data_IF_594664038732
#
_entry.id   IF_594664038732
#
_cell.length_a   1.000
_cell.length_b   1.000
_cell.length_c   1.000
_cell.angle_alpha   90.00
_cell.angle_beta   90.00
_cell.angle_gamma   90.00
#
_symmetry.space_group_name_H-M   'P 1'
#
loop_
_entity.id
_entity.type
_entity.pdbx_description
1 polymer ?
#
# COMPACT_ATOMS: atom_id res chain seq x y z
N UNK A 1 23.39 -5.60 3.33
CA UNK A 1 22.59 -6.02 4.57
C UNK A 1 21.49 -4.90 4.46
N UNK A 2 20.26 -5.68 4.37
CA UNK A 2 19.18 -4.42 3.71
C UNK A 2 19.18 -3.58 5.22
N UNK A 3 19.26 -2.50 4.59
CA UNK A 3 19.10 -1.18 5.60
C UNK A 3 17.47 -1.25 5.79
N UNK A 4 16.15 -1.14 5.01
CA UNK A 4 15.35 -0.69 5.22
C UNK A 4 14.50 -1.80 5.77
N UNK A 5 15.30 -2.84 6.20
CA UNK A 5 14.82 -4.09 7.49
C UNK A 5 13.71 -3.57 8.62
N UNK A 6 13.58 -2.71 8.94
CA UNK A 6 13.11 -1.73 10.48
C UNK A 6 11.70 -1.83 9.90
N UNK A 7 11.33 -1.37 8.95
CA UNK A 7 10.03 -1.33 7.78
C UNK A 7 9.10 -2.43 8.73
N UNK A 8 9.75 -3.79 8.08
CA UNK A 8 8.64 -4.45 8.62
C UNK A 8 9.44 -5.14 9.91
N UNK A 9 10.62 -5.04 10.75
CA UNK A 9 10.52 -5.16 11.75
C UNK A 9 9.51 -4.66 12.73
N UNK A 10 8.82 -3.50 12.60
CA UNK A 10 8.29 -2.85 13.40
C UNK A 10 6.80 -3.19 13.04
N UNK A 11 6.20 -3.26 11.70
CA UNK A 11 5.10 -3.59 11.07
C UNK A 11 4.69 -5.07 11.97
N UNK A 12 5.51 -5.98 11.52
CA UNK A 12 5.69 -7.44 12.48
C UNK A 12 5.43 -6.94 13.72
N UNK A 13 6.27 -6.59 14.65
CA UNK A 13 6.41 -6.16 16.47
C UNK A 13 4.85 -5.52 16.39
N UNK A 14 4.14 -4.97 15.82
CA UNK A 14 2.80 -4.22 15.98
C UNK A 14 1.98 -4.83 15.90
N UNK A 15 1.97 -5.66 14.57
CA UNK A 15 0.39 -6.87 13.99
C UNK A 15 0.86 -7.85 13.89
N UNK A 16 -0.30 -8.53 15.11
CA UNK A 16 0.38 -10.08 15.38
C UNK A 16 -0.50 -10.77 14.35
N UNK A 17 -1.77 -9.95 13.07
CA UNK A 17 -2.50 -10.87 12.11
C UNK A 17 -1.79 -10.89 10.94
N UNK A 18 -0.29 -10.00 10.70
CA UNK A 18 0.57 -9.70 9.49
C UNK A 18 1.48 -10.80 9.21
N UNK A 19 1.13 -11.36 8.57
CA UNK A 19 2.15 -12.14 7.83
C UNK A 19 3.10 -12.26 6.42
N UNK A 20 2.85 -10.86 5.85
CA UNK A 20 3.54 -10.86 4.63
C UNK A 20 3.51 -9.07 4.73
N UNK A 21 4.84 -8.49 3.87
CA UNK A 21 4.79 -6.86 4.11
C UNK A 21 5.39 -7.02 2.56
N UNK A 22 5.09 -6.06 1.71
CA UNK A 22 5.82 -5.42 0.98
C UNK A 22 5.83 -3.96 0.99
N UNK A 23 7.27 -3.74 0.62
CA UNK A 23 7.76 -2.00 0.59
C UNK A 23 8.01 -1.89 -1.02
N UNK A 24 8.02 -1.29 -1.08
CA UNK A 24 8.40 -0.73 -2.82
C UNK A 24 7.89 0.86 -3.39
N UNK A 25 8.67 1.41 -4.00
CA UNK A 25 9.27 2.92 -4.65
C UNK A 25 8.14 2.85 -5.79
N UNK A 26 6.66 2.90 -5.85
CA UNK A 26 5.77 3.14 -7.14
C UNK A 26 5.49 4.07 -7.53
N UNK A 27 6.24 4.58 -8.82
CA UNK A 27 6.31 5.87 -8.64
C UNK A 27 5.09 7.07 -9.28
N UNK A 28 3.88 5.91 -9.96
CA UNK A 28 2.34 6.55 -9.63
C UNK A 28 2.22 6.64 -8.19
N UNK A 29 2.45 6.29 -7.11
CA UNK A 29 2.16 6.50 -5.79
C UNK A 29 2.85 7.45 -5.45
N UNK A 30 3.89 7.79 -5.23
CA UNK A 30 4.96 8.80 -4.78
C UNK A 30 3.77 10.33 -4.78
N UNK A 31 3.41 10.86 -5.67
CA UNK A 31 2.75 12.19 -6.23
C UNK A 31 1.92 12.43 -4.75
N UNK A 32 0.84 11.28 -4.40
CA UNK A 32 0.03 11.17 -3.40
C UNK A 32 0.56 11.70 -2.41
N UNK A 33 2.11 10.98 -1.99
CA UNK A 33 2.46 10.80 -0.92
C UNK A 33 3.28 12.20 -0.52
N UNK A 34 3.06 13.41 -1.61
CA UNK A 34 3.42 14.59 -1.66
C UNK A 34 2.77 15.73 -1.72
N UNK A 35 1.50 14.99 -2.18
CA UNK A 35 0.56 16.50 -2.37
C UNK A 35 -0.85 16.22 -1.38
N UNK A 36 -1.41 16.94 -0.95
CA UNK A 36 -2.87 17.37 -0.10
C UNK A 36 -3.78 16.31 -1.20
N UNK A 37 -3.62 15.50 -2.08
CA UNK A 37 -4.24 15.05 -2.86
C UNK A 37 -5.03 13.45 -2.02
N UNK A 38 -5.37 13.10 -1.70
CA UNK A 38 -5.63 11.78 -1.42
C UNK A 38 -5.81 10.78 -2.42
N UNK A 39 -5.51 9.64 -2.03
CA UNK A 39 -5.15 8.29 -3.15
C UNK A 39 -6.17 7.12 -2.15
N UNK A 40 -7.18 7.32 -2.80
CA UNK A 40 -8.43 6.52 -2.39
C UNK A 40 -8.82 5.35 -3.78
N UNK A 41 -9.79 4.29 -3.21
CA UNK A 41 -9.86 3.44 -4.16
C UNK A 41 -10.86 4.06 -5.27
N UNK A 42 -10.76 4.18 -6.65
CA UNK A 42 -11.55 5.10 -7.71
C UNK A 42 -12.31 3.46 -8.71
N UNK A 43 -11.54 2.65 -8.68
CA UNK A 43 -12.13 1.40 -9.50
C UNK A 43 -12.52 0.00 -8.20
N UNK A 44 -13.00 -0.80 -8.83
CA UNK A 44 -13.37 -2.05 -7.95
C UNK A 44 -12.19 -2.93 -7.60
N UNK A 45 -11.24 -3.40 -8.81
CA UNK A 45 -10.36 -3.88 -8.00
C UNK A 45 -9.75 -3.07 -6.63
N UNK A 46 -8.90 -1.57 -7.38
CA UNK A 46 -8.51 -1.02 -6.27
C UNK A 46 -8.88 -0.71 -4.84
N UNK A 47 -10.65 -1.47 -4.58
CA UNK A 47 -11.00 -1.30 -3.39
C UNK A 47 -9.72 -2.27 -2.24
N UNK A 48 -9.42 -3.38 -2.50
CA UNK A 48 -8.10 -4.29 -1.62
C UNK A 48 -6.95 -3.57 -1.16
N UNK A 49 -6.85 -2.00 -1.57
CA UNK A 49 -6.01 -1.04 -1.26
C UNK A 49 -6.61 -0.62 0.66
N UNK A 50 -7.82 -0.96 0.28
CA UNK A 50 -8.14 -0.44 1.78
C UNK A 50 -9.19 1.22 1.79
N UNK A 51 -10.12 1.63 2.33
CA UNK A 51 -10.69 2.98 2.38
C UNK A 51 -9.86 4.40 2.85
N UNK A 52 -8.44 3.61 3.78
CA UNK A 52 -8.08 4.55 4.40
C UNK A 52 -6.18 5.11 4.34
N UNK A 53 -5.72 5.77 3.63
CA UNK A 53 -4.48 4.94 3.59
C UNK A 53 -3.56 6.85 3.83
N UNK A 54 -2.97 6.18 5.33
CA UNK A 54 -2.07 7.22 5.71
C UNK A 54 -1.09 7.75 5.06
N UNK A 55 -0.38 8.84 5.17
CA UNK A 55 0.90 9.39 5.02
C UNK A 55 2.02 9.87 6.07
N UNK A 56 3.34 8.80 6.25
CA UNK A 56 3.77 8.98 7.07
C UNK A 56 4.87 10.06 6.17
N UNK A 57 5.16 11.05 7.34
CA UNK A 57 6.32 11.93 7.41
C UNK A 57 7.40 11.69 8.29
N UNK A 58 8.44 10.98 8.27
CA UNK A 58 9.77 10.66 9.37
C UNK A 58 10.20 12.00 9.80
N UNK A 59 9.75 13.09 9.23
CA UNK A 59 10.06 13.92 9.69
C UNK A 59 9.51 14.51 11.16
N UNK A 60 7.68 14.61 10.79
CA UNK A 60 7.42 14.88 11.94
C UNK A 60 8.04 14.21 13.20
N UNK A 61 8.58 13.55 13.90
CA UNK A 61 9.41 13.01 14.68
C UNK A 61 10.92 13.03 14.77
N UNK A 62 11.40 13.05 13.27
CA UNK A 62 12.71 12.51 12.91
C UNK A 62 13.72 13.80 12.56
N UNK A 63 12.84 15.44 12.49
CA UNK A 63 13.79 16.05 11.45
C UNK A 63 14.38 15.76 10.66
N UNK A 64 15.16 16.49 9.93
CA UNK A 64 15.68 16.49 8.67
C UNK A 64 16.36 14.79 8.81
N UNK A 65 16.37 14.18 7.75
CA UNK A 65 16.75 12.83 7.79
C UNK A 65 17.23 12.41 5.63
N UNK A 66 17.22 11.37 5.73
CA UNK A 66 18.26 11.05 4.14
C UNK A 66 16.47 10.12 3.90
N UNK A 67 15.23 10.39 4.59
CA UNK A 67 14.06 9.65 4.18
C UNK A 67 13.94 7.62 4.24
N UNK A 68 14.81 7.62 4.72
CA UNK A 68 15.16 6.13 5.02
C UNK A 68 15.06 5.37 6.49
N UNK A 69 14.40 4.38 6.55
CA UNK A 69 13.85 4.00 7.59
C UNK A 69 15.44 2.50 8.23
N UNK A 70 15.79 3.34 9.03
CA UNK A 70 17.42 2.65 8.74
C UNK A 70 17.27 1.88 10.53
N UNK A 71 16.74 2.26 11.40
CA UNK A 71 16.45 1.99 12.67
C UNK A 71 14.57 1.62 13.36
N UNK A 72 14.71 0.93 14.03
CA UNK A 72 13.64 0.30 14.89
C UNK A 72 12.84 1.63 15.50
N UNK A 73 13.39 3.44 15.79
CA UNK A 73 12.68 3.93 16.10
C UNK A 73 12.02 4.33 15.18
N UNK A 74 12.40 4.38 14.10
CA UNK A 74 11.86 4.69 12.65
C UNK A 74 10.69 3.59 12.04
N UNK A 75 11.06 2.54 12.12
CA UNK A 75 10.03 1.41 11.81
C UNK A 75 8.76 0.93 13.19
N UNK A 76 9.33 1.50 14.29
CA UNK A 76 8.02 1.71 15.20
C UNK A 76 6.63 2.89 14.96
N UNK A 77 7.25 3.71 14.46
CA UNK A 77 6.59 5.40 14.19
C UNK A 77 5.92 5.17 12.88
N UNK A 78 6.71 4.72 11.91
CA UNK A 78 5.74 4.24 10.60
C UNK A 78 4.36 2.81 11.02
N UNK A 79 4.96 2.12 11.56
CA UNK A 79 4.09 0.93 11.85
C UNK A 79 2.84 1.57 13.07
N UNK A 80 3.09 2.47 13.40
CA UNK A 80 2.06 3.92 14.30
C UNK A 80 1.08 4.82 13.80
N UNK A 81 1.56 4.91 12.05
CA UNK A 81 1.19 5.41 11.21
C UNK A 81 -0.30 4.81 10.77
N UNK A 82 0.95 3.49 9.99
CA UNK A 82 0.23 2.43 9.14
C UNK A 82 -1.09 1.88 10.29
N UNK A 83 -0.92 1.40 11.32
CA UNK A 83 -1.79 1.23 12.72
C UNK A 83 -3.04 -0.23 11.99
N UNK A 84 -4.11 -0.36 12.30
CA UNK A 84 -4.83 -1.10 11.80
C UNK A 84 -5.05 -1.31 10.09
N UNK A 85 -4.60 -0.14 9.18
CA UNK A 85 -4.64 -0.31 7.65
C UNK A 85 -4.31 -1.01 7.08
N UNK A 86 -4.07 -1.51 5.67
CA UNK A 86 -3.23 -2.21 4.97
C UNK A 86 -2.21 -1.50 4.40
N UNK A 87 -2.62 0.02 4.13
CA UNK A 87 -1.07 0.79 3.54
C UNK A 87 -1.08 1.65 3.79
N UNK A 88 0.12 2.53 4.26
CA UNK A 88 0.74 3.73 4.29
C UNK A 88 1.57 4.13 3.43
N UNK A 89 1.40 5.44 2.72
CA UNK A 89 2.25 6.20 1.92
C UNK A 89 3.62 6.77 2.87
N UNK A 90 4.71 6.68 2.67
CA UNK A 90 5.96 7.20 3.33
C UNK A 90 6.13 8.69 2.10
N UNK A 91 5.60 9.77 2.40
CA UNK A 91 6.21 11.15 2.42
C UNK A 91 7.75 11.02 1.29
N UNK A 92 7.25 11.25 0.04
CA UNK A 92 8.74 11.32 -0.79
C UNK A 92 9.80 10.37 -1.17
N UNK A 93 9.04 9.19 -0.49
CA UNK A 93 9.70 7.67 -0.74
C UNK A 93 9.59 6.60 -1.48
N UNK A 94 8.20 6.44 -0.75
CA UNK A 94 6.94 4.86 -1.51
C UNK A 94 5.96 4.55 -0.96
N UNK A 95 5.82 3.23 0.01
CA UNK A 95 4.44 3.02 0.51
C UNK A 95 5.47 1.50 0.93
N UNK A 96 4.52 1.43 1.74
CA UNK A 96 4.55 -0.06 2.79
C UNK A 96 3.08 -0.51 2.56
N UNK A 97 2.32 -2.21 2.26
CA UNK A 97 1.76 -2.81 2.38
C UNK A 97 1.88 -3.98 3.08
N UNK A 98 0.87 -4.42 4.24
CA UNK A 98 0.75 -5.64 5.08
C UNK A 98 -0.79 -6.65 4.45
N UNK A 99 -0.56 -7.62 4.85
CA UNK A 99 -1.39 -8.51 5.08
C UNK A 99 -1.01 -9.90 5.45
N UNK A 100 -2.16 -10.62 5.79
CA UNK A 100 -2.11 -12.33 5.78
C UNK A 100 -1.52 -13.21 5.06
N UNK A 101 -1.13 -12.84 3.85
CA UNK A 101 -0.91 -13.43 2.59
C UNK A 101 0.48 -12.93 1.77
N UNK A 102 1.45 -13.73 1.15
CA UNK A 102 2.17 -12.93 0.38
C UNK A 102 1.35 -12.41 -1.44
N UNK A 103 0.55 -13.76 -1.53
CA UNK A 103 -0.37 -12.80 -2.89
C UNK A 103 -1.56 -11.85 -2.32
N UNK A 104 -1.69 -12.04 -1.64
CA UNK A 104 -2.99 -10.62 -1.01
C UNK A 104 -2.02 -9.28 -0.77
N UNK A 105 -0.71 -9.51 -0.33
CA UNK A 105 0.28 -8.03 -0.06
C UNK A 105 0.99 -7.90 -1.83
N UNK A 106 1.05 -8.74 -2.59
CA UNK A 106 1.50 -8.75 -3.89
C UNK A 106 0.15 -8.05 -5.12
N UNK A 107 -0.92 -8.40 -4.62
CA UNK A 107 -2.13 -8.40 -5.75
C UNK A 107 -2.29 -6.85 -4.91
N UNK A 108 -2.53 -6.53 -3.36
CA UNK A 108 -2.69 -5.23 -3.34
C UNK A 108 -1.38 -3.91 -3.89
N UNK A 109 -0.27 -4.54 -3.50
CA UNK A 109 0.59 -3.90 -4.41
C UNK A 109 0.47 -3.41 -5.90
N UNK A 110 -0.01 -4.44 -6.43
CA UNK A 110 -0.21 -4.20 -8.09
C UNK A 110 -1.31 -3.04 -8.27
N UNK A 111 -3.00 -3.48 -7.45
CA UNK A 111 -3.63 -2.24 -7.71
C UNK A 111 -3.25 -1.15 -7.09
N UNK A 112 -2.97 -1.21 -5.89
CA UNK A 112 -2.55 0.41 -5.82
C UNK A 112 -1.88 1.30 -6.83
N UNK A 113 -0.78 0.61 -7.13
CA UNK A 113 -0.13 1.42 -8.54
C UNK A 113 -1.22 1.79 -9.88
N UNK A 114 -1.60 0.40 -10.25
CA UNK A 114 -2.90 0.78 -11.48
C UNK A 114 -3.88 2.05 -10.64
N UNK A 115 -4.46 1.92 -9.42
CA UNK A 115 -5.23 2.90 -8.91
C UNK A 115 -4.70 3.92 -8.36
N UNK A 116 -3.78 4.54 -8.62
CA UNK A 116 -2.69 5.64 -8.57
C UNK A 116 -2.55 6.05 -9.92
N UNK A 117 -2.24 5.40 -10.49
CA UNK A 117 -2.02 5.88 -12.33
C UNK A 117 -3.56 6.31 -12.72
N UNK A 118 -4.18 5.57 -12.59
CA UNK A 118 -5.90 6.20 -12.93
C UNK A 118 -6.28 7.49 -12.42
N UNK A 119 -6.33 7.05 -11.30
CA UNK A 119 -6.36 8.55 -10.32
C UNK A 119 -5.49 9.52 -11.00
N UNK A 120 -3.84 9.68 -11.05
CA UNK A 120 -3.64 10.58 -11.92
C UNK A 120 -3.80 11.29 -13.43
N UNK A 121 -4.61 10.24 -13.82
CA UNK A 121 -5.15 10.67 -15.40
C UNK A 121 -6.77 10.89 -15.05
N UNK A 122 -7.55 10.31 -14.26
CA UNK A 122 -9.08 11.41 -13.86
C UNK A 122 -8.69 12.40 -13.30
N UNK A 123 -7.73 12.80 -12.37
CA UNK A 123 -7.79 14.59 -12.02
C UNK A 123 -7.59 15.34 -12.86
N UNK A 124 -7.64 15.18 -14.08
CA UNK A 124 -7.20 15.62 -15.64
C UNK A 124 -8.70 16.01 -16.03
N UNK A 125 -9.43 14.89 -15.64
CA UNK A 125 -10.47 14.93 -16.77
C UNK A 125 -12.10 15.90 -16.09
N UNK A 126 -11.88 15.87 -14.16
CA UNK A 126 -12.43 16.59 -13.61
C UNK A 126 -12.72 15.83 -12.06
N UNK A 127 -13.66 16.34 -11.57
CA UNK A 127 -13.80 16.02 -10.09
C UNK A 127 -14.02 14.30 -10.53
N UNK A 128 -13.31 13.55 -9.52
CA UNK A 128 -13.18 12.25 -9.28
C UNK A 128 -14.61 11.33 -8.10
N UNK A 129 -15.28 10.78 -8.60
CA UNK A 129 -16.41 10.40 -7.94
C UNK A 129 -15.75 9.04 -7.74
N UNK A 130 -15.26 8.89 -6.19
CA UNK A 130 -14.26 7.72 -5.66
C UNK A 130 -15.55 6.21 -5.27
N UNK A 131 -15.26 5.50 -5.15
CA UNK A 131 -15.66 4.04 -4.49
C UNK A 131 -16.29 4.82 -2.91
N UNK A 132 -17.74 4.45 -2.76
CA UNK A 132 -18.29 4.39 -1.52
C UNK A 132 -17.62 3.16 -0.29
N UNK A 133 -17.62 3.12 0.89
CA UNK A 133 -17.38 2.49 1.86
C UNK A 133 -17.89 0.82 1.52
N UNK A 134 -18.97 1.16 1.68
CA UNK A 134 -20.17 -0.45 1.11
C UNK A 134 -19.32 -1.17 -0.22
N UNK A 135 -19.18 -0.40 -1.32
CA UNK A 135 -18.15 -1.00 -2.10
C UNK A 135 -17.09 -1.26 -2.19
N UNK A 136 -16.54 -0.48 -1.29
CA UNK A 136 -14.89 -0.57 -1.06
C UNK A 136 -15.09 -2.27 -0.04
N UNK A 137 -15.72 -2.37 0.93
CA UNK A 137 -15.81 -3.48 2.04
C UNK A 137 -16.23 -4.72 1.20
N UNK A 138 -17.14 -4.53 0.16
CA UNK A 138 -17.97 -5.98 -0.68
C UNK A 138 -17.03 -6.34 -1.42
N UNK A 139 -15.80 -5.42 -2.23
CA UNK A 139 -14.99 -5.76 -3.51
C UNK A 139 -13.91 -6.44 -2.72
N UNK A 140 -13.39 -5.47 -1.59
CA UNK A 140 -12.24 -6.00 -0.92
C UNK A 140 -12.59 -7.70 -0.54
N UNK A 141 -13.71 -7.68 0.35
CA UNK A 141 -13.88 -9.55 0.66
C UNK A 141 -13.98 -10.04 -0.79
N UNK A 142 -14.41 -9.60 -1.52
CA UNK A 142 -14.50 -10.51 -3.09
C UNK A 142 -13.13 -10.88 -3.21
N UNK A 143 -12.17 -10.12 -3.27
CA UNK A 143 -10.61 -9.76 -3.97
C UNK A 143 -10.25 -10.45 -2.72
N UNK A 144 -10.37 -10.85 -1.60
CA UNK A 144 -10.04 -11.74 -0.30
C UNK A 144 -9.64 -13.19 -0.41
N UNK A 145 -11.15 -13.67 -1.06
CA UNK A 145 -11.51 -15.02 -1.66
C UNK A 145 -10.38 -15.70 -2.42
N UNK A 146 -9.72 -16.95 -1.99
CA UNK A 146 -8.62 -17.63 -2.89
C UNK A 146 -9.09 -17.62 -4.72
N UNK A 147 -10.44 -17.83 -4.97
CA UNK A 147 -10.59 -17.76 -6.15
C UNK A 147 -10.49 -16.54 -7.14
N UNK A 148 -10.40 -15.15 -6.46
CA UNK A 148 -10.03 -14.21 -7.19
C UNK A 148 -8.57 -14.12 -7.48
N UNK A 149 -8.20 -14.46 -6.14
CA UNK A 149 -6.27 -14.22 -6.06
C UNK A 149 -5.54 -15.48 -6.72
N UNK A 150 -6.14 -16.50 -6.84
CA UNK A 150 -5.28 -17.64 -7.63
C UNK A 150 -4.98 -17.13 -9.26
N UNK A 151 -5.84 -16.81 -10.32
CA UNK A 151 -6.23 -16.24 -11.50
C UNK A 151 -4.95 -15.28 -11.61
N UNK A 152 -4.81 -14.38 -11.01
CA UNK A 152 -4.21 -13.23 -10.73
C UNK A 152 -2.76 -12.96 -10.39
N UNK A 153 -2.91 -13.85 -9.81
CA UNK A 153 -1.50 -15.07 -9.39
C UNK A 153 -0.85 -15.52 -10.67
N UNK A 154 -1.19 -16.56 -10.95
CA UNK A 154 -1.01 -17.55 -11.97
C UNK A 154 -0.64 -16.76 -13.10
N UNK A 155 -1.42 -15.58 -13.51
CA UNK A 155 -1.13 -15.04 -14.34
C UNK A 155 0.28 -13.96 -14.64
N UNK A 156 0.34 -13.40 -13.12
CA UNK A 156 1.40 -12.79 -12.90
C UNK A 156 3.16 -13.53 -12.36
N UNK A 157 2.55 -15.05 -12.52
CA UNK A 157 3.83 -16.03 -11.61
C UNK A 157 3.87 -16.39 -13.29
N UNK A 158 3.36 -16.67 -14.44
CA UNK A 158 3.30 -17.06 -15.73
C UNK A 158 4.34 -16.07 -15.91
N UNK A 159 4.02 -14.90 -16.45
CA UNK A 159 4.74 -13.73 -16.73
C UNK A 159 6.11 -13.26 -16.10
N UNK A 160 5.79 -13.96 -15.11
CA UNK A 160 7.15 -13.99 -14.59
C UNK A 160 8.29 -15.11 -14.89
N UNK A 161 7.66 -15.93 -15.09
CA UNK A 161 8.76 -17.20 -15.82
C UNK A 161 8.77 -17.89 -14.61
N UNK A 162 7.34 -18.21 -13.87
CA UNK A 162 7.52 -18.91 -12.63
C UNK A 162 6.15 -19.96 -12.36
N UNK A 163 5.36 -19.78 -13.20
CA UNK A 163 4.43 -20.48 -13.41
C UNK A 163 4.27 -21.50 -14.53
#
# INVERSE_FOLDING_TARGET
MYTERPIHGGIYQAREDVMAIVHNHSPTVIPFSVTDTPLRPMFHLGAIIGSELPVWDIRDNFQDTNMLVTNMEQGRDLAACLGGRRVSLMRGHGCVIAGQTIREVVMASVYLQVNAGLLLQSLQLGEVKYLSPGEIEMMSDSQMRLTGQERAWEYWANRAGRG
#
